data_IF_924797006972
#
_entry.id   IF_924797006972
#
_cell.length_a   1.000
_cell.length_b   1.000
_cell.length_c   1.000
_cell.angle_alpha   90.00
_cell.angle_beta   90.00
_cell.angle_gamma   90.00
#
_symmetry.space_group_name_H-M   'P 1'
#
loop_
_entity.id
_entity.type
_entity.pdbx_description
1 polymer ?
#
# COMPACT_ATOMS: atom_id res chain seq x y z
N UNK A 1 2.64 18.78 -3.56
CA UNK A 1 1.60 20.03 -4.00
C UNK A 1 0.66 20.20 -3.10
N UNK A 2 0.29 19.32 -2.44
CA UNK A 2 -1.27 19.88 -1.52
C UNK A 2 -0.63 20.07 -0.23
N UNK A 3 0.84 20.07 0.14
CA UNK A 3 1.42 20.71 1.14
C UNK A 3 1.64 21.90 0.92
N UNK A 4 2.89 22.04 -0.49
CA UNK A 4 3.07 23.41 -0.78
C UNK A 4 1.68 24.48 -1.36
N UNK A 5 0.48 23.52 -1.49
CA UNK A 5 -0.62 24.40 -1.44
C UNK A 5 -1.41 25.48 0.06
N UNK A 6 -0.75 25.00 1.05
CA UNK A 6 -0.99 25.50 2.42
C UNK A 6 -0.42 26.34 2.57
N UNK A 7 0.68 26.39 2.32
CA UNK A 7 1.95 27.13 2.53
C UNK A 7 2.42 28.24 1.33
N UNK A 8 1.48 28.30 0.54
CA UNK A 8 1.84 29.17 -0.49
C UNK A 8 0.93 30.30 -0.06
N UNK A 9 0.13 30.68 0.70
CA UNK A 9 -0.17 32.19 1.60
C UNK A 9 1.00 32.76 1.98
N UNK A 10 1.80 31.80 2.67
CA UNK A 10 2.83 32.18 3.49
C UNK A 10 3.86 32.85 2.61
N UNK A 11 4.21 31.93 2.08
CA UNK A 11 5.11 32.44 0.93
C UNK A 11 4.80 33.62 0.30
N UNK A 12 3.59 34.02 -0.17
CA UNK A 12 3.14 35.33 -0.81
C UNK A 12 3.11 35.64 -0.15
N UNK A 13 2.85 36.32 1.24
CA UNK A 13 3.37 37.22 2.26
C UNK A 13 4.62 37.43 2.54
N UNK A 14 5.48 36.71 2.51
CA UNK A 14 7.02 36.87 2.26
C UNK A 14 7.31 37.50 1.10
N UNK A 15 6.64 37.60 -0.07
CA UNK A 15 7.11 38.06 -1.28
C UNK A 15 6.67 39.48 -1.13
N UNK A 16 5.39 40.03 -0.56
CA UNK A 16 4.99 41.25 -0.40
C UNK A 16 5.87 42.09 0.22
N UNK A 17 6.28 41.67 1.56
CA UNK A 17 7.32 41.78 2.39
C UNK A 17 8.48 42.33 1.89
N UNK A 18 9.20 41.41 0.85
CA UNK A 18 10.22 41.60 0.42
C UNK A 18 10.24 42.66 -0.36
N UNK A 19 8.83 43.34 -1.50
CA UNK A 19 8.49 43.94 -2.29
C UNK A 19 8.47 45.30 -1.12
N UNK A 20 7.96 45.14 -0.34
CA UNK A 20 7.44 46.42 0.70
C UNK A 20 8.91 47.13 1.25
N UNK A 21 9.84 46.50 1.58
CA UNK A 21 11.03 46.52 2.10
C UNK A 21 12.13 47.26 0.88
N UNK A 22 12.20 46.45 -0.36
CA UNK A 22 12.61 47.54 -1.68
C UNK A 22 11.97 48.45 -1.86
N UNK A 23 10.73 48.40 -2.01
CA UNK A 23 10.17 49.96 -2.26
C UNK A 23 10.33 50.93 -0.71
N UNK A 24 11.02 50.63 0.40
CA UNK A 24 10.99 51.70 1.06
C UNK A 24 13.00 51.95 0.89
N UNK A 25 13.86 51.38 1.13
CA UNK A 25 15.11 51.38 0.03
C UNK A 25 15.29 52.29 -1.10
N UNK A 26 14.14 52.21 -2.27
CA UNK A 26 13.91 53.02 -3.28
C UNK A 26 13.70 54.43 -2.87
N UNK A 27 12.29 54.72 -2.12
CA UNK A 27 12.23 56.04 -2.13
C UNK A 27 12.86 56.81 -0.95
N UNK A 28 13.80 55.84 -0.03
CA UNK A 28 14.97 56.72 1.23
C UNK A 28 16.42 56.73 0.52
N UNK A 29 17.07 55.90 -0.36
CA UNK A 29 18.42 55.85 -0.22
C UNK A 29 18.78 55.72 -1.56
N UNK A 30 18.40 54.83 -2.30
CA UNK A 30 18.91 54.77 -3.75
C UNK A 30 17.45 54.28 -4.60
N UNK A 31 18.05 54.70 -6.30
CA UNK A 31 17.16 53.22 -6.79
C UNK A 31 18.00 52.38 -7.16
N UNK A 32 17.12 51.39 -8.09
CA UNK A 32 17.92 49.85 -8.19
C UNK A 32 18.56 50.09 -9.07
N UNK A 33 19.74 48.94 -9.71
CA UNK A 33 20.48 49.23 -10.72
C UNK A 33 19.77 48.55 -11.60
N UNK A 34 19.95 48.37 -13.00
CA UNK A 34 19.49 47.55 -13.79
C UNK A 34 19.64 46.28 -13.79
N UNK A 35 20.80 45.80 -12.68
CA UNK A 35 20.62 44.08 -13.70
C UNK A 35 19.34 44.04 -11.55
N UNK A 36 19.30 44.56 -10.73
CA UNK A 36 18.45 44.10 -9.79
C UNK A 36 17.48 44.52 -10.07
N UNK A 37 16.55 45.36 -10.83
CA UNK A 37 15.18 45.31 -11.60
C UNK A 37 15.09 44.04 -12.48
N UNK A 38 16.28 43.67 -13.22
CA UNK A 38 16.23 42.44 -13.73
C UNK A 38 15.84 41.34 -13.07
N UNK A 39 16.38 41.18 -11.92
CA UNK A 39 16.37 39.90 -11.39
C UNK A 39 14.81 39.83 -10.35
N UNK A 40 14.45 41.18 -9.87
CA UNK A 40 12.99 41.23 -9.46
C UNK A 40 11.94 40.58 -10.36
N UNK A 41 12.39 41.42 -11.75
CA UNK A 41 11.10 41.26 -12.91
C UNK A 41 11.28 39.41 -13.10
N UNK A 42 12.30 39.02 -13.27
CA UNK A 42 12.71 37.73 -13.49
C UNK A 42 11.90 36.85 -12.59
N UNK A 43 12.35 36.90 -10.89
CA UNK A 43 11.53 36.58 -9.63
C UNK A 43 9.88 36.45 -9.73
N UNK A 44 9.35 37.72 -10.35
CA UNK A 44 8.11 38.19 -10.15
C UNK A 44 7.22 37.49 -11.01
N UNK A 45 7.77 37.15 -12.39
CA UNK A 45 7.40 36.29 -13.83
C UNK A 45 7.25 34.65 -13.29
N UNK A 46 8.33 34.35 -12.90
CA UNK A 46 8.59 33.08 -12.34
C UNK A 46 7.74 32.60 -11.29
N UNK A 47 6.78 33.51 -9.99
CA UNK A 47 6.40 33.45 -9.47
C UNK A 47 4.38 33.40 -10.46
N UNK A 48 4.33 34.02 -10.96
CA UNK A 48 3.33 34.28 -11.64
C UNK A 48 2.47 33.33 -12.10
N UNK A 49 3.60 32.92 -13.09
CA UNK A 49 4.07 31.44 -13.38
C UNK A 49 3.38 30.25 -13.00
N UNK A 50 4.09 30.18 -11.97
CA UNK A 50 4.06 29.02 -10.82
C UNK A 50 3.00 28.83 -10.09
N UNK A 51 2.36 29.91 -9.95
CA UNK A 51 0.66 29.80 -8.62
C UNK A 51 -0.29 29.06 -9.65
N UNK A 52 -0.44 29.38 -11.05
CA UNK A 52 -1.92 28.85 -11.81
C UNK A 52 -0.92 27.32 -11.78
N UNK A 53 0.07 27.25 -12.53
CA UNK A 53 0.45 25.37 -12.89
C UNK A 53 0.42 24.85 -11.04
N UNK A 54 0.28 25.25 -10.18
CA UNK A 54 0.30 24.87 -8.70
C UNK A 54 -1.33 24.47 -8.50
N UNK A 55 -1.85 25.90 -8.96
CA UNK A 55 -3.36 25.32 -8.49
C UNK A 55 -3.87 24.27 -9.65
N UNK A 56 -3.89 24.60 -10.91
CA UNK A 56 -3.65 23.33 -11.95
C UNK A 56 -3.50 21.82 -11.46
N UNK A 57 -2.33 22.07 -11.08
CA UNK A 57 -1.68 20.88 -10.26
C UNK A 57 -2.01 20.29 -9.10
N UNK A 58 -2.78 21.01 -8.46
CA UNK A 58 -3.86 20.54 -7.18
C UNK A 58 -5.12 20.53 -7.82
N UNK A 59 -5.80 21.06 -8.65
CA UNK A 59 -7.14 20.77 -9.24
C UNK A 59 -7.33 19.09 -10.00
N UNK A 60 -6.27 19.03 -10.78
CA UNK A 60 -6.37 17.70 -11.13
C UNK A 60 -6.07 16.63 -10.21
N UNK A 61 -5.14 16.92 -9.16
CA UNK A 61 -5.24 16.04 -7.83
C UNK A 61 -6.57 15.55 -7.31
N UNK A 62 -6.86 16.72 -6.69
CA UNK A 62 -8.19 16.79 -6.27
C UNK A 62 -9.62 15.79 -6.95
N UNK A 63 -9.23 16.26 -8.53
CA UNK A 63 -10.28 15.85 -9.08
C UNK A 63 -9.96 13.95 -9.59
N UNK A 64 -9.02 13.75 -9.33
CA UNK A 64 -8.61 12.12 -9.56
C UNK A 64 -8.70 11.54 -7.93
N UNK A 65 -8.54 12.27 -7.24
CA UNK A 65 -7.83 11.29 -5.63
C UNK A 65 -9.67 10.89 -4.80
N UNK A 66 -10.76 11.11 -4.93
CA UNK A 66 -12.20 9.84 -4.76
C UNK A 66 -11.76 9.29 -6.27
N UNK A 67 -11.58 9.25 -7.20
CA UNK A 67 -11.82 7.90 -8.02
C UNK A 67 -10.58 6.60 -7.71
N UNK A 68 -9.49 7.09 -7.38
CA UNK A 68 -8.09 6.53 -6.64
C UNK A 68 -8.75 5.80 -5.25
N UNK A 69 -9.15 6.61 -4.45
CA UNK A 69 -9.38 6.22 -3.45
C UNK A 69 -10.10 5.14 -3.41
N UNK A 70 -11.71 5.45 -4.08
CA UNK A 70 -12.75 4.40 -4.44
C UNK A 70 -11.94 3.16 -4.75
N UNK A 71 -11.15 3.13 -5.86
CA UNK A 71 -10.57 2.24 -6.82
C UNK A 71 -9.23 1.28 -5.75
N UNK A 72 -9.07 1.43 -4.65
CA UNK A 72 -7.89 0.79 -3.50
C UNK A 72 -8.79 0.76 -2.77
N UNK A 73 -9.53 1.11 -2.35
CA UNK A 73 -10.93 0.23 -1.22
C UNK A 73 -11.69 -1.12 -1.50
N UNK A 74 -11.92 -0.76 -2.87
CA UNK A 74 -12.13 -1.96 -3.91
C UNK A 74 -11.86 -3.15 -4.00
N UNK A 75 -10.32 -2.43 -4.27
CA UNK A 75 -9.01 -3.62 -4.50
C UNK A 75 -9.05 -4.40 -3.24
N UNK A 76 -9.02 -3.53 -1.83
CA UNK A 76 -8.31 -3.77 -0.96
C UNK A 76 -9.33 -5.03 -0.15
N UNK A 77 -10.78 -4.47 -0.58
CA UNK A 77 -12.10 -5.65 0.03
C UNK A 77 -12.09 -6.77 -0.62
N UNK A 78 -12.12 -6.59 -1.86
CA UNK A 78 -11.63 -8.08 -3.27
C UNK A 78 -10.43 -8.60 -2.56
N UNK A 79 -9.42 -8.44 -2.33
CA UNK A 79 -8.25 -9.25 -1.94
C UNK A 79 -8.70 -10.07 -0.73
N UNK A 80 -9.25 -8.93 0.36
CA UNK A 80 -9.17 -9.46 1.62
C UNK A 80 -10.41 -10.22 1.77
N UNK A 81 -11.47 -10.33 0.68
CA UNK A 81 -13.36 -11.41 0.98
C UNK A 81 -11.89 -12.59 0.68
N UNK A 82 -10.81 -12.47 -1.17
CA UNK A 82 -10.16 -13.77 -1.68
C UNK A 82 -9.30 -14.61 -0.22
N UNK A 83 -8.93 -14.00 0.21
CA UNK A 83 -8.17 -14.32 1.34
C UNK A 83 -8.90 -15.48 2.21
N UNK A 84 -10.08 -14.59 2.81
CA UNK A 84 -10.84 -15.26 3.43
C UNK A 84 -11.66 -16.24 3.00
N UNK A 85 -12.06 -16.19 2.05
CA UNK A 85 -12.85 -17.70 1.49
C UNK A 85 -11.18 -18.44 1.45
N UNK A 86 -10.02 -18.37 0.88
CA UNK A 86 -9.22 -19.12 0.70
C UNK A 86 -8.99 -19.56 2.33
N UNK A 87 -8.75 -19.38 3.58
CA UNK A 87 -8.53 -19.37 4.81
C UNK A 87 -9.86 -20.13 5.17
N UNK A 88 -11.24 -20.12 4.85
CA UNK A 88 -11.96 -20.55 4.96
C UNK A 88 -12.28 -22.13 4.84
N UNK A 89 -11.81 -22.00 3.26
CA UNK A 89 -12.02 -23.02 2.40
C UNK A 89 -10.88 -24.21 2.84
N UNK A 90 -9.39 -23.59 3.08
CA UNK A 90 -8.27 -24.54 4.04
C UNK A 90 -8.79 -25.58 5.41
N UNK A 91 -9.20 -24.66 5.87
CA UNK A 91 -9.71 -24.91 7.60
C UNK A 91 -10.35 -25.52 7.40
N UNK A 92 -11.42 -25.88 6.29
CA UNK A 92 -12.70 -26.71 6.50
C UNK A 92 -12.98 -27.87 5.51
N UNK A 93 -14.11 -28.44 5.88
CA UNK A 93 -14.56 -29.04 4.75
C UNK A 93 -13.76 -30.81 4.27
N UNK A 94 -12.84 -31.24 3.67
CA UNK A 94 -12.20 -32.31 3.14
C UNK A 94 -10.95 -31.84 4.08
N UNK A 95 -10.61 -30.64 3.92
CA UNK A 95 -9.32 -30.54 5.12
C UNK A 95 -9.29 -30.76 6.21
N UNK A 96 -10.16 -31.11 6.55
CA UNK A 96 -10.52 -31.90 8.40
C UNK A 96 -10.47 -32.93 8.54
N UNK A 97 -10.66 -33.47 7.53
CA UNK A 97 -11.27 -35.31 7.09
C UNK A 97 -10.27 -36.46 7.02
N UNK A 98 -9.37 -36.48 7.85
CA UNK A 98 -8.32 -37.39 7.55
C UNK A 98 -8.74 -38.57 6.85
N UNK A 99 -9.55 -39.02 6.25
CA UNK A 99 -9.95 -40.22 5.06
C UNK A 99 -9.38 -39.80 4.09
N UNK A 100 -9.05 -38.23 3.54
CA UNK A 100 -8.80 -37.71 2.64
C UNK A 100 -7.22 -38.21 1.89
N UNK A 101 -7.62 -38.18 1.04
CA UNK A 101 -5.69 -38.35 0.19
C UNK A 101 -5.27 -37.50 0.79
N UNK A 102 -4.25 -37.66 1.04
CA UNK A 102 -2.78 -37.03 2.01
C UNK A 102 -2.13 -36.13 0.61
N UNK A 103 -1.77 -36.70 -0.31
CA UNK A 103 -0.60 -36.32 -1.66
C UNK A 103 -1.65 -35.35 -2.14
N UNK A 104 -2.79 -35.23 -2.40
CA UNK A 104 -3.88 -34.14 -2.95
C UNK A 104 -4.03 -33.31 -2.14
N UNK A 105 -4.39 -33.64 -0.85
CA UNK A 105 -4.73 -32.65 0.08
C UNK A 105 -3.21 -32.10 0.30
N UNK A 106 -2.32 -31.90 0.22
CA UNK A 106 -0.66 -31.23 0.35
C UNK A 106 -0.66 -30.04 -1.03
N UNK A 107 -0.69 -31.17 -1.81
CA UNK A 107 -0.76 -30.33 -3.12
C UNK A 107 -1.64 -28.53 -3.45
N UNK A 108 -3.22 -29.73 -2.95
CA UNK A 108 -3.97 -28.03 -3.16
C UNK A 108 -3.44 -27.20 -1.77
N UNK A 109 -3.00 -28.01 -0.96
CA UNK A 109 -2.85 -26.57 0.41
C UNK A 109 -1.65 -26.15 0.28
N UNK A 110 -0.37 -26.64 -0.67
CA UNK A 110 0.44 -25.36 -1.26
C UNK A 110 0.53 -24.89 -2.30
N UNK A 111 -0.57 -24.86 -3.30
CA UNK A 111 -1.43 -24.42 -4.31
C UNK A 111 -1.88 -23.13 -3.16
N UNK A 112 -2.98 -23.24 -2.08
CA UNK A 112 -3.59 -22.34 -1.59
C UNK A 112 -2.37 -21.40 -0.50
N UNK A 113 -1.19 -21.91 -0.14
CA UNK A 113 -0.27 -21.44 0.90
C UNK A 113 0.24 -20.09 -0.26
N UNK A 114 0.53 -20.46 -1.58
CA UNK A 114 0.84 -19.46 -2.25
C UNK A 114 0.20 -18.78 -2.89
N UNK A 115 -0.94 -18.64 -3.47
CA UNK A 115 -2.32 -17.70 -3.06
C UNK A 115 -2.47 -16.78 -2.31
N UNK A 116 -2.60 -17.48 -0.71
CA UNK A 116 -2.23 -16.33 0.19
C UNK A 116 -1.42 -15.71 0.58
N UNK A 117 0.25 -15.92 0.30
CA UNK A 117 1.03 -15.35 -0.12
C UNK A 117 1.39 -14.11 -0.61
N UNK A 118 0.88 -14.51 -1.90
CA UNK A 118 0.23 -13.25 -2.89
C UNK A 118 -0.31 -12.12 -2.83
N UNK A 119 -1.53 -12.73 -2.16
CA UNK A 119 -2.66 -11.68 -1.56
C UNK A 119 -1.71 -11.05 -0.66
N UNK A 120 -1.27 -11.28 0.12
CA UNK A 120 -1.01 -10.51 1.31
C UNK A 120 0.23 -9.73 1.02
N UNK A 121 1.03 -10.47 0.30
CA UNK A 121 2.33 -9.13 -0.39
C UNK A 121 1.24 -8.02 -1.36
N UNK A 122 0.10 -8.56 -1.50
CA UNK A 122 -0.35 -7.34 -2.52
C UNK A 122 -1.36 -6.38 -1.49
N UNK A 123 -1.79 -6.78 -0.35
CA UNK A 123 -2.33 -6.08 0.24
C UNK A 123 -1.38 -5.62 1.56
N UNK A 124 -0.17 -5.26 1.33
CA UNK A 124 0.75 -4.79 2.14
C UNK A 124 1.30 -3.66 1.37
N UNK A 125 1.18 -4.16 -0.16
CA UNK A 125 1.21 -2.57 -1.35
C UNK A 125 0.24 -1.67 -0.79
N UNK A 126 -1.06 -2.31 -0.84
CA UNK A 126 -1.89 -1.42 -0.98
C UNK A 126 -2.32 -0.37 0.41
N UNK A 127 -1.53 -1.49 1.42
CA UNK A 127 -1.79 -0.42 2.61
C UNK A 127 -0.70 0.49 2.54
N UNK A 128 0.13 0.69 2.22
CA UNK A 128 1.39 1.63 2.22
C UNK A 128 0.67 2.35 1.21
N UNK A 129 0.37 2.02 0.09
CA UNK A 129 -0.13 3.30 -0.96
C UNK A 129 -1.04 4.16 -0.55
N UNK A 130 -2.31 3.54 0.34
CA UNK A 130 -3.34 4.35 1.11
C UNK A 130 -2.97 4.98 1.84
N UNK A 131 -1.54 4.59 2.70
CA UNK A 131 -1.14 5.87 3.74
C UNK A 131 -0.26 6.68 3.42
N UNK A 132 0.29 6.70 2.16
CA UNK A 132 0.76 7.94 1.23
C UNK A 132 -0.41 8.41 0.82
N UNK A 133 -1.56 8.23 0.15
CA UNK A 133 -2.61 9.41 0.20
C UNK A 133 -3.36 9.78 1.59
N UNK A 134 -2.72 10.15 2.47
CA UNK A 134 -2.85 9.96 3.78
C UNK A 134 -4.70 9.54 4.42
N UNK A 135 -5.12 8.41 3.62
CA UNK A 135 -6.12 8.22 4.05
C UNK A 135 -6.44 7.44 5.37
N UNK A 136 -6.12 5.99 5.71
CA UNK A 136 -5.64 5.59 7.10
C UNK A 136 -4.80 4.23 6.68
N UNK A 137 -4.17 4.00 7.81
CA UNK A 137 -3.05 2.99 7.82
C UNK A 137 -4.47 1.81 8.40
N UNK A 138 -4.29 0.34 7.46
CA UNK A 138 -5.21 -0.44 7.54
C UNK A 138 -4.36 -1.20 8.40
N UNK A 139 -5.11 -1.89 9.44
CA UNK A 139 -4.38 -2.95 10.56
C UNK A 139 -4.32 -4.14 10.09
N UNK A 140 -3.24 -4.99 9.18
CA UNK A 140 -3.52 -6.38 8.79
C UNK A 140 -2.74 -7.35 10.15
N UNK A 141 -2.92 -7.03 11.19
CA UNK A 141 -2.67 -8.03 12.03
C UNK A 141 -3.50 -9.58 12.34
N UNK A 142 -4.83 -9.03 11.67
CA UNK A 142 -5.62 -9.98 11.32
C UNK A 142 -5.08 -10.71 10.45
N UNK A 143 -4.56 -10.46 9.16
CA UNK A 143 -3.92 -11.09 7.59
C UNK A 143 -2.94 -12.34 8.28
N UNK A 144 -1.91 -11.91 9.45
CA UNK A 144 -0.87 -12.40 10.06
C UNK A 144 -1.55 -13.88 10.76
N UNK A 145 -2.49 -13.82 11.24
CA UNK A 145 -3.35 -14.89 11.93
C UNK A 145 -3.74 -15.97 11.23
N UNK A 146 -4.36 -15.35 10.10
CA UNK A 146 -5.17 -15.99 9.12
C UNK A 146 -4.19 -16.73 8.17
N UNK A 147 -3.53 -16.42 8.31
CA UNK A 147 -2.04 -16.13 6.79
C UNK A 147 -1.94 -18.03 7.63
N UNK A 148 -1.60 -17.87 8.94
CA UNK A 148 -0.72 -19.13 9.69
C UNK A 148 -2.25 -20.49 10.52
N UNK A 149 -2.71 -20.07 9.84
CA UNK A 149 -3.80 -20.77 10.10
C UNK A 149 -3.77 -21.95 9.01
N UNK A 150 -3.57 -21.15 7.52
CA UNK A 150 -3.22 -21.95 6.29
C UNK A 150 -2.05 -23.04 6.32
N UNK A 151 -1.21 -22.19 6.79
CA UNK A 151 0.06 -22.87 7.12
C UNK A 151 -0.09 -23.86 8.29
N UNK A 152 -0.14 -23.82 9.15
CA UNK A 152 -0.48 -24.99 10.21
C UNK A 152 -1.55 -26.14 9.39
N UNK A 153 -2.40 -25.80 8.72
CA UNK A 153 -2.87 -26.69 8.05
C UNK A 153 -1.99 -27.49 7.15
N UNK A 154 -1.53 -26.91 6.43
CA UNK A 154 -0.18 -27.62 5.22
C UNK A 154 0.70 -28.72 6.02
N UNK A 155 1.22 -28.02 7.13
CA UNK A 155 2.30 -28.87 8.02
C UNK A 155 1.52 -29.68 8.73
N UNK A 156 0.42 -29.67 9.42
CA UNK A 156 -0.78 -30.69 9.49
C UNK A 156 -0.78 -31.85 8.83
N UNK A 157 -0.67 -31.54 7.26
CA UNK A 157 -1.21 -33.08 6.45
C UNK A 157 0.00 -33.28 6.00
N UNK A 158 1.29 -32.56 6.21
CA UNK A 158 2.61 -32.85 5.52
C UNK A 158 2.50 -34.30 7.06
N UNK A 159 2.51 -33.87 8.02
CA UNK A 159 2.50 -34.84 8.90
C UNK A 159 1.92 -36.29 8.73
N UNK A 160 0.68 -35.88 8.60
CA UNK A 160 -0.43 -37.28 8.18
C UNK A 160 0.37 -38.09 6.87
N UNK A 161 0.85 -37.06 6.03
CA UNK A 161 1.75 -38.08 4.74
C UNK A 161 2.31 -38.81 5.35
N UNK A 162 3.80 -38.00 6.34
CA UNK A 162 4.96 -39.02 6.96
C UNK A 162 3.92 -40.70 7.46
N UNK A 163 3.31 -39.90 8.21
CA UNK A 163 2.60 -40.85 8.99
C UNK A 163 2.37 -42.40 8.39
N UNK A 164 1.53 -41.73 7.39
CA UNK A 164 0.51 -42.80 6.58
C UNK A 164 1.77 -43.76 5.96
N UNK A 165 2.92 -42.92 4.96
CA UNK A 165 4.29 -43.61 4.83
C UNK A 165 4.73 -44.67 5.14
N UNK A 166 4.65 -43.92 6.67
CA UNK A 166 5.45 -44.94 7.76
C UNK A 166 4.55 -46.27 8.01
N UNK A 167 3.09 -45.86 8.48
CA UNK A 167 2.56 -47.47 8.80
C UNK A 167 2.22 -48.06 7.15
N UNK A 168 2.35 -47.55 6.32
CA UNK A 168 2.40 -48.95 4.92
C UNK A 168 3.38 -49.37 4.58
N UNK A 169 4.95 -48.84 5.09
CA UNK A 169 6.20 -49.39 5.05
C UNK A 169 6.57 -50.52 6.44
N UNK A 170 5.97 -50.03 7.52
CA UNK A 170 5.57 -51.27 8.28
C UNK A 170 4.78 -52.38 8.26
N UNK A 171 3.81 -52.13 7.90
CA UNK A 171 2.24 -53.23 7.85
C UNK A 171 3.06 -54.73 6.99
N UNK A 172 3.71 -54.86 6.05
CA UNK A 172 4.32 -56.13 5.54
C UNK A 172 5.12 -56.17 6.51
N UNK A 173 6.06 -55.47 7.36
CA UNK A 173 7.20 -56.34 8.03
C UNK A 173 7.06 -56.77 9.26
N UNK A 174 5.25 -56.63 10.03
CA UNK A 174 4.42 -57.97 11.22
C UNK A 174 4.66 -59.19 10.31
N UNK A 175 4.47 -59.42 9.04
CA UNK A 175 4.17 -60.57 8.96
C UNK A 175 5.51 -61.55 8.07
N UNK A 176 6.69 -60.98 8.28
CA UNK A 176 7.85 -61.74 7.99
C UNK A 176 8.33 -62.29 8.65
N UNK A 177 8.22 -62.54 10.21
CA UNK A 177 8.80 -63.32 11.27
C UNK A 177 8.10 -64.41 11.35
#
# INVERSE_FOLDING_TARGET
VREFVKVLPDKQKHLEYIQSLQNTICMNYRNMTEAELTVEEKMLNLWNCFIPLLKEADDLVCRHHPSMAKALDMMFSFLFCDLKNIVSDSTSGPFLDPCQNAKEMMSKLNYMCMHVNTLSAKLDLLSRSSQQMGEHTIDLTVLTTDVQKVIARKDLWELIAVYTTWLEEWKPMVFSE
#
